data_IF_753798523209
#
_entry.id   IF_753798523209
#
_cell.length_a   1.000
_cell.length_b   1.000
_cell.length_c   1.000
_cell.angle_alpha   90.00
_cell.angle_beta   90.00
_cell.angle_gamma   90.00
#
_symmetry.space_group_name_H-M   'P 1'
#
loop_
_entity.id
_entity.type
_entity.pdbx_description
1 polymer ?
#
# COMPACT_ATOMS: atom_id res chain seq x y z
N UNK A 1 24.75 11.62 14.94
CA UNK A 1 23.84 10.83 14.05
C UNK A 1 22.94 11.39 13.56
N UNK A 2 22.62 11.96 12.33
CA UNK A 2 21.54 11.91 11.91
C UNK A 2 20.69 11.04 11.30
N UNK A 3 19.71 10.74 12.10
CA UNK A 3 18.27 10.05 11.69
C UNK A 3 18.17 10.24 10.49
N UNK A 4 18.60 10.07 9.26
CA UNK A 4 18.09 10.26 8.20
C UNK A 4 16.06 9.75 7.98
N UNK A 5 15.22 10.90 8.17
CA UNK A 5 13.85 10.91 8.41
C UNK A 5 13.81 10.27 6.76
N UNK A 6 13.42 8.98 6.61
CA UNK A 6 12.49 8.34 5.30
C UNK A 6 11.69 9.08 4.89
N UNK A 7 11.34 9.51 3.82
CA UNK A 7 10.71 10.45 3.32
C UNK A 7 9.44 9.90 3.01
N UNK A 8 9.06 8.38 3.67
CA UNK A 8 7.53 8.26 3.24
C UNK A 8 6.84 9.32 3.45
N UNK A 9 5.54 9.50 2.13
CA UNK A 9 4.87 9.97 1.75
C UNK A 9 4.23 10.88 3.51
N UNK A 10 3.91 12.00 3.03
CA UNK A 10 3.52 12.74 4.29
C UNK A 10 1.77 12.29 4.89
N UNK A 11 1.68 11.32 4.54
CA UNK A 11 0.33 10.21 4.14
C UNK A 11 -0.04 9.66 6.01
N UNK A 12 -0.71 10.13 6.43
CA UNK A 12 -1.12 10.06 8.09
C UNK A 12 -2.32 8.51 7.57
N UNK A 13 -1.70 7.68 8.17
CA UNK A 13 -2.77 6.19 7.94
C UNK A 13 -3.85 6.30 9.10
N UNK A 14 -5.44 6.21 9.23
CA UNK A 14 -6.36 5.90 10.42
C UNK A 14 -6.78 4.66 9.80
N UNK A 15 -6.87 3.70 10.86
CA UNK A 15 -7.18 2.73 10.88
C UNK A 15 -7.48 2.32 11.96
N UNK A 16 -8.46 0.97 11.89
CA UNK A 16 -8.53 -0.09 13.42
C UNK A 16 -8.79 -1.29 12.97
N UNK A 17 -7.64 -1.54 12.22
CA UNK A 17 -7.75 -3.26 11.84
C UNK A 17 -7.06 -3.79 13.14
N UNK A 18 -7.10 -5.20 13.91
CA UNK A 18 -8.17 -5.94 12.11
C UNK A 18 -9.68 -6.02 12.71
N UNK A 19 -10.29 -5.31 13.36
CA UNK A 19 -11.74 -4.99 13.85
C UNK A 19 -12.45 -4.47 12.55
N UNK A 20 -11.94 -3.22 11.84
CA UNK A 20 -12.21 -2.73 10.54
C UNK A 20 -11.29 -2.84 9.28
N UNK A 21 -12.10 -3.40 8.34
CA UNK A 21 -10.70 -3.46 7.14
C UNK A 21 -10.72 -2.27 6.23
N UNK A 22 -10.93 -1.01 6.23
CA UNK A 22 -11.23 0.13 5.81
C UNK A 22 -10.00 0.66 6.66
N UNK A 23 -9.00 1.41 6.14
CA UNK A 23 -7.95 2.33 6.18
C UNK A 23 -8.25 3.16 5.35
N UNK A 24 -8.19 4.75 6.09
CA UNK A 24 -7.83 5.87 5.71
C UNK A 24 -6.53 6.39 5.46
N UNK A 25 -6.03 7.18 4.56
CA UNK A 25 -4.97 7.69 4.27
C UNK A 25 -4.76 9.00 3.56
N UNK A 26 -4.41 10.11 4.75
CA UNK A 26 -4.25 11.28 4.24
C UNK A 26 -3.20 11.80 3.59
N UNK A 27 -2.65 12.85 2.83
CA UNK A 27 -1.78 13.29 2.11
C UNK A 27 -1.91 14.94 1.55
N UNK A 28 -0.82 15.56 2.43
CA UNK A 28 -1.48 17.26 2.32
C UNK A 28 0.13 17.55 0.98
N UNK A 29 -0.37 18.13 -0.16
CA UNK A 29 0.50 18.66 -1.06
C UNK A 29 0.24 19.92 -1.34
N UNK A 30 0.89 20.80 -1.71
CA UNK A 30 0.66 22.03 -2.26
C UNK A 30 -0.69 22.74 -1.15
N UNK A 31 -0.48 22.21 -0.02
CA UNK A 31 -2.02 23.25 0.50
C UNK A 31 -3.32 22.44 0.59
N UNK A 32 -3.16 21.45 -0.41
CA UNK A 32 -4.47 20.48 -0.49
C UNK A 32 -4.76 19.26 0.28
N UNK A 33 -5.42 19.21 0.94
CA UNK A 33 -5.86 18.00 1.51
C UNK A 33 -6.35 16.60 0.09
N UNK A 34 -5.18 15.90 0.36
CA UNK A 34 -6.20 14.48 -0.41
C UNK A 34 -6.11 13.15 0.31
N UNK A 35 -7.59 12.77 -0.07
CA UNK A 35 -7.89 11.42 0.60
C UNK A 35 -7.98 10.18 0.10
N UNK A 36 -7.60 8.75 0.63
CA UNK A 36 -7.60 8.16 -0.04
C UNK A 36 -8.36 6.78 0.80
N UNK A 37 -9.22 6.07 0.59
CA UNK A 37 -9.70 4.65 0.95
C UNK A 37 -9.25 3.19 0.57
N UNK A 38 -8.89 2.24 1.61
CA UNK A 38 -8.00 1.01 1.31
C UNK A 38 -9.52 -0.05 2.09
N UNK A 39 -9.71 -0.78 1.28
CA UNK A 39 -10.66 -1.90 1.69
C UNK A 39 -10.09 -3.06 1.69
N UNK A 40 -9.44 -3.79 2.59
CA UNK A 40 -8.77 -5.00 2.52
C UNK A 40 -10.30 -5.82 2.52
N UNK A 41 -9.65 -7.06 1.64
CA UNK A 41 -10.72 -8.08 1.30
C UNK A 41 -10.10 -9.37 1.51
N UNK A 42 -8.83 -9.38 1.33
CA UNK A 42 -7.93 -10.90 1.74
C UNK A 42 -6.91 -10.48 1.92
N UNK A 43 -6.37 -10.54 3.07
CA UNK A 43 -4.83 -11.00 3.26
C UNK A 43 -3.87 -11.74 2.69
N UNK A 44 -4.50 -12.71 1.72
CA UNK A 44 -3.08 -13.73 1.05
C UNK A 44 -2.43 -14.52 2.51
N UNK A 45 -1.49 -14.86 2.04
CA UNK A 45 -0.46 -15.72 2.68
C UNK A 45 0.49 -15.71 1.79
N UNK A 46 1.89 -15.60 2.75
CA UNK A 46 3.02 -15.24 2.24
C UNK A 46 3.84 -16.65 1.83
N UNK A 47 4.16 -16.62 0.52
CA UNK A 47 5.00 -17.71 0.55
C UNK A 47 6.29 -17.80 0.90
N UNK A 48 6.65 -19.20 1.23
CA UNK A 48 7.92 -19.28 1.72
C UNK A 48 9.38 -18.73 1.14
N UNK A 49 8.91 -18.25 0.20
CA UNK A 49 9.94 -17.57 -0.73
C UNK A 49 9.14 -16.54 -1.24
N UNK A 50 9.19 -15.22 -0.92
CA UNK A 50 8.35 -14.25 -1.69
C UNK A 50 8.73 -13.51 -2.50
N UNK A 51 8.14 -13.04 -3.99
CA UNK A 51 8.55 -11.99 -4.41
C UNK A 51 9.00 -11.09 -4.00
N UNK A 52 9.65 -10.40 -4.27
CA UNK A 52 10.01 -9.05 -3.60
C UNK A 52 9.50 -7.65 -4.49
N UNK A 53 9.22 -6.78 -3.82
CA UNK A 53 8.49 -5.68 -4.41
C UNK A 53 9.27 -4.18 -3.73
N UNK A 54 9.88 -3.37 -4.67
CA UNK A 54 10.72 -2.02 -4.46
C UNK A 54 10.25 -0.90 -4.55
N UNK A 55 10.34 0.42 -4.14
CA UNK A 55 9.96 1.67 -4.85
C UNK A 55 10.83 1.65 -5.63
N UNK A 56 10.67 2.62 -6.97
CA UNK A 56 11.37 3.03 -7.66
C UNK A 56 12.81 3.40 -7.68
N UNK A 57 13.01 3.66 -6.50
CA UNK A 57 14.83 4.58 -6.06
C UNK A 57 15.51 3.01 -5.54
N UNK A 58 16.58 3.26 -6.54
CA UNK A 58 17.76 2.35 -6.14
C UNK A 58 18.00 2.08 -4.38
N UNK A 59 18.16 1.76 -3.72
CA UNK A 59 17.88 1.39 -2.22
C UNK A 59 17.32 1.86 -1.15
N UNK A 60 15.77 1.33 -1.87
CA UNK A 60 14.64 2.05 -1.00
C UNK A 60 14.59 0.00 -0.77
N UNK A 61 13.42 -0.08 0.71
CA UNK A 61 13.40 -1.02 1.44
C UNK A 61 12.43 -2.00 0.58
N UNK A 62 12.60 -3.61 0.45
CA UNK A 62 12.06 -4.26 -0.18
C UNK A 62 10.93 -5.18 0.53
N UNK A 63 9.57 -5.23 -0.52
CA UNK A 63 8.37 -5.82 0.74
C UNK A 63 8.16 -7.26 -0.07
N UNK A 64 8.03 -8.18 0.98
CA UNK A 64 7.39 -9.67 0.07
C UNK A 64 6.08 -9.20 0.56
N UNK A 65 5.62 -9.53 -1.13
CA UNK A 65 4.22 -9.66 -1.65
C UNK A 65 3.70 -10.83 -1.11
N UNK A 66 2.83 -10.65 -0.47
CA UNK A 66 1.33 -12.21 -0.16
C UNK A 66 0.88 -12.51 -1.44
N UNK A 67 0.43 -13.75 -1.67
CA UNK A 67 -0.03 -14.18 -2.68
C UNK A 67 -1.90 -14.38 -2.43
N UNK A 68 -2.62 -13.81 -3.19
CA UNK A 68 -4.15 -13.49 -3.16
C UNK A 68 -4.54 -12.74 -2.01
N UNK A 69 -3.70 -11.78 -1.93
CA UNK A 69 -3.85 -10.53 -1.19
C UNK A 69 -4.85 -9.53 -2.28
N UNK A 70 -5.96 -8.92 -1.76
CA UNK A 70 -6.66 -8.86 -2.45
C UNK A 70 -7.22 -7.24 -1.64
N UNK A 71 -6.73 -5.93 -2.44
CA UNK A 71 -7.54 -4.94 -1.83
C UNK A 71 -8.41 -4.01 -3.00
N UNK A 72 -9.30 -3.16 -2.64
CA UNK A 72 -9.91 -2.24 -3.03
C UNK A 72 -9.48 -0.94 -2.91
N UNK A 73 -9.31 0.00 -3.64
CA UNK A 73 -9.31 1.51 -3.43
C UNK A 73 -9.98 2.17 -4.02
N UNK A 74 -10.42 3.11 -3.44
CA UNK A 74 -10.96 4.67 -3.56
C UNK A 74 -10.40 5.80 -3.85
N UNK A 75 -10.19 6.13 -4.96
CA UNK A 75 -9.56 7.09 -5.24
C UNK A 75 -10.36 8.12 -6.44
N UNK A 76 -9.93 9.43 -6.35
CA UNK A 76 -10.96 10.14 -7.22
C UNK A 76 -12.30 9.68 -7.76
N UNK A 77 -13.12 9.51 -7.03
CA UNK A 77 -14.52 8.77 -7.79
C UNK A 77 -13.96 7.23 -8.47
N UNK A 78 -12.96 6.60 -8.52
CA UNK A 78 -13.26 5.34 -8.98
C UNK A 78 -12.26 4.28 -7.83
N UNK A 79 -12.86 3.42 -8.09
CA UNK A 79 -13.01 2.10 -7.21
C UNK A 79 -11.84 1.02 -7.91
N UNK A 80 -10.44 0.90 -7.67
CA UNK A 80 -9.76 0.25 -7.93
C UNK A 80 -9.45 -1.29 -7.65
N UNK A 81 -9.88 -2.48 -7.64
CA UNK A 81 -9.29 -3.44 -7.33
C UNK A 81 -8.25 -3.91 -7.41
N UNK A 82 -7.43 -4.23 -6.51
CA UNK A 82 -5.86 -5.05 -7.18
C UNK A 82 -5.86 -6.21 -5.93
N UNK A 83 -5.23 -7.28 -6.83
CA UNK A 83 -5.16 -8.66 -6.33
C UNK A 83 -3.66 -9.17 -7.05
N UNK A 84 -3.33 -9.60 -5.98
CA UNK A 84 -2.11 -10.42 -6.33
C UNK A 84 -1.84 -11.50 -6.89
N UNK A 85 -2.29 -11.70 -8.01
CA UNK A 85 -2.20 -13.02 -8.68
C UNK A 85 -0.23 -13.61 -8.78
N UNK A 86 -0.52 -14.74 -9.12
CA UNK A 86 1.05 -15.25 -9.27
C UNK A 86 1.61 -14.60 -10.42
N UNK A 87 1.18 -13.98 -11.26
CA UNK A 87 1.42 -14.13 -12.69
C UNK A 87 0.99 -12.39 -13.02
N UNK A 88 0.91 -11.44 -12.45
CA UNK A 88 0.84 -9.99 -12.87
C UNK A 88 0.97 -9.52 -11.74
N UNK A 89 2.24 -8.73 -11.17
CA UNK A 89 2.26 -8.06 -9.73
C UNK A 89 2.17 -6.93 -10.35
N UNK A 90 1.95 -6.31 -11.74
CA UNK A 90 2.48 -4.55 -12.03
C UNK A 90 1.35 -3.94 -11.71
N UNK A 91 0.57 -4.11 -11.62
CA UNK A 91 -0.65 -3.01 -10.88
C UNK A 91 -0.84 -2.85 -9.72
N UNK A 92 -0.11 -4.09 -8.77
CA UNK A 92 0.05 -4.06 -7.19
C UNK A 92 1.15 -3.13 -6.64
N UNK A 93 2.00 -2.89 -7.22
CA UNK A 93 3.24 -2.06 -7.01
C UNK A 93 3.03 -0.91 -6.40
N UNK A 94 2.02 0.19 -7.39
CA UNK A 94 1.47 1.76 -7.01
C UNK A 94 0.57 1.45 -5.56
N UNK A 95 -0.16 0.23 -5.43
CA UNK A 95 -1.07 0.70 -3.96
C UNK A 95 -0.78 -0.31 -2.75
N UNK A 96 -0.09 -1.07 -2.90
CA UNK A 96 1.03 -1.94 -2.10
C UNK A 96 1.70 -0.98 -0.79
N UNK A 97 2.59 0.04 -1.84
CA UNK A 97 3.13 0.68 -1.24
C UNK A 97 2.42 1.63 0.04
N UNK A 98 1.08 2.16 -0.43
CA UNK A 98 0.43 2.97 -0.13
C UNK A 98 -0.61 2.55 1.36
N UNK A 99 -0.13 0.49 1.52
CA UNK A 99 -1.40 0.17 2.45
C UNK A 99 -0.33 -0.58 3.54
N UNK A 100 1.04 -0.36 3.17
CA UNK A 100 2.29 -1.66 4.06
C UNK A 100 2.71 -0.88 4.70
N UNK A 101 2.86 0.38 4.90
CA UNK A 101 3.75 2.07 5.14
C UNK A 101 3.17 2.24 6.26
#
# INVERSE_FOLDING_TARGET
MSEQSENFSSRVFIHNYPTSSRIEAHYQSNGRLYSSYYNIISLGTYPVNPKLTQRSRKDTRQYPIPDNYIVETEFSERNIRCETTLLKPLNFKKYFYDIVL
#
